data_IF_964888731695
#
_entry.id   IF_964888731695
#
_cell.length_a   1.000
_cell.length_b   1.000
_cell.length_c   1.000
_cell.angle_alpha   90.00
_cell.angle_beta   90.00
_cell.angle_gamma   90.00
#
_symmetry.space_group_name_H-M   'P 1'
#
loop_
_entity.id
_entity.type
_entity.pdbx_description
1 polymer ?
#
# COMPACT_ATOMS: atom_id res chain seq x y z
N UNK A 1 -4.94 10.75 15.64
CA UNK A 1 -5.52 9.73 15.75
C UNK A 1 -5.05 8.11 15.85
N UNK A 2 -4.45 7.49 16.98
CA UNK A 2 -3.63 5.99 16.87
C UNK A 2 -4.17 5.20 16.48
N UNK A 3 -4.95 4.38 15.72
CA UNK A 3 -5.39 3.18 15.71
C UNK A 3 -4.68 1.71 16.04
N UNK A 4 -4.47 2.24 17.21
CA UNK A 4 -3.83 0.93 18.05
C UNK A 4 -4.51 -0.57 17.60
N UNK A 5 -3.71 -1.50 17.95
CA UNK A 5 -4.58 -2.65 17.74
C UNK A 5 -5.54 -3.16 19.11
N UNK A 6 -4.98 -2.52 20.02
CA UNK A 6 -6.30 -2.52 21.50
C UNK A 6 -7.16 -1.54 21.15
N UNK A 7 -7.31 -0.55 20.42
CA UNK A 7 -8.45 0.07 20.02
C UNK A 7 -9.71 -0.68 19.05
N UNK A 8 -8.37 -1.40 18.18
CA UNK A 8 -9.81 -2.22 16.79
C UNK A 8 -10.14 -3.47 17.47
N UNK A 9 -9.33 -3.55 18.73
CA UNK A 9 -10.30 -4.71 19.46
C UNK A 9 -11.01 -4.65 20.68
N UNK A 10 -11.30 -3.41 20.92
CA UNK A 10 -11.93 -2.92 22.10
C UNK A 10 -13.32 -2.11 21.28
N UNK A 11 -13.23 -1.74 20.09
CA UNK A 11 -14.10 -0.41 19.97
C UNK A 11 -14.35 -0.65 18.12
N UNK A 12 -13.36 -1.86 17.41
CA UNK A 12 -13.99 -1.81 16.13
C UNK A 12 -13.50 -0.70 15.51
N UNK A 13 -13.30 -0.68 14.06
CA UNK A 13 -12.49 -0.30 13.05
C UNK A 13 -13.54 0.92 12.77
N UNK A 14 -15.16 0.95 12.62
CA UNK A 14 -16.06 1.64 12.68
C UNK A 14 -15.81 3.03 13.61
N UNK A 15 -15.27 2.59 14.94
CA UNK A 15 -14.91 3.89 16.05
C UNK A 15 -13.72 4.80 15.45
N UNK A 16 -12.85 4.06 14.21
CA UNK A 16 -11.69 5.28 13.51
C UNK A 16 -12.23 5.95 12.20
N UNK A 17 -13.09 5.11 11.28
CA UNK A 17 -13.83 6.27 10.53
C UNK A 17 -15.14 4.80 9.77
N UNK A 18 -15.86 5.42 9.59
CA UNK A 18 -16.89 4.42 9.18
C UNK A 18 -16.50 4.04 7.39
N UNK A 19 -15.77 4.60 6.77
CA UNK A 19 -15.14 4.74 5.58
C UNK A 19 -13.72 3.70 5.79
N UNK A 20 -13.16 3.90 6.79
CA UNK A 20 -12.24 2.95 6.48
C UNK A 20 -12.84 1.27 6.86
N UNK A 21 -13.37 1.41 7.98
CA UNK A 21 -14.44 0.03 8.08
C UNK A 21 -14.62 -0.95 6.78
N UNK A 22 -15.68 0.41 6.06
CA UNK A 22 -16.18 -0.14 4.52
C UNK A 22 -15.18 -0.61 3.63
N UNK A 23 -13.53 0.13 3.91
CA UNK A 23 -12.47 -0.18 3.31
C UNK A 23 -11.72 -1.59 3.62
N UNK A 24 -12.16 -1.76 4.56
CA UNK A 24 -11.60 -3.10 5.38
C UNK A 24 -12.17 -4.16 5.03
N UNK A 25 -13.64 -3.99 4.87
CA UNK A 25 -14.76 -4.92 5.13
C UNK A 25 -14.43 -5.92 3.37
N UNK A 26 -14.46 -4.77 2.36
CA UNK A 26 -14.40 -4.73 1.33
C UNK A 26 -13.16 -5.44 0.97
N UNK A 27 -12.14 -5.36 1.35
CA UNK A 27 -10.77 -5.94 1.00
C UNK A 27 -10.36 -7.07 1.20
N UNK A 28 -10.80 -7.36 2.81
CA UNK A 28 -11.07 -9.05 3.65
C UNK A 28 -12.02 -9.99 2.68
N UNK A 29 -12.99 -9.85 2.74
CA UNK A 29 -14.41 -10.19 1.29
C UNK A 29 -14.04 -10.56 0.33
N UNK A 30 -13.73 -9.90 -0.49
CA UNK A 30 -13.84 -9.68 -1.78
C UNK A 30 -12.96 -9.88 -3.11
N UNK A 31 -11.22 -9.34 -2.24
CA UNK A 31 -10.00 -9.64 -2.56
C UNK A 31 -9.50 -11.15 -1.71
N UNK A 32 -9.19 -11.55 -0.40
CA UNK A 32 -8.29 -12.03 -0.04
C UNK A 32 -8.96 -12.79 0.48
N UNK A 33 -10.24 -13.03 1.07
CA UNK A 33 -11.25 -14.29 0.66
C UNK A 33 -11.43 -15.17 -0.56
N UNK A 34 -11.66 -14.72 -1.91
CA UNK A 34 -11.91 -14.82 -3.15
C UNK A 34 -10.35 -15.81 -3.69
N UNK A 35 -9.05 -15.19 -3.53
CA UNK A 35 -8.23 -15.29 -4.18
C UNK A 35 -7.40 -15.99 -2.92
N UNK A 36 -7.56 -15.87 -2.24
CA UNK A 36 -6.88 -17.39 -1.16
C UNK A 36 -8.09 -18.65 -0.89
N UNK A 37 -8.91 -18.65 -1.79
CA UNK A 37 -10.23 -19.54 -1.25
C UNK A 37 -10.34 -19.83 1.13
N UNK A 38 -9.93 -18.61 1.55
CA UNK A 38 -10.21 -18.96 2.75
C UNK A 38 -11.18 -18.61 3.52
N UNK A 39 -11.59 -19.79 3.65
CA UNK A 39 -13.08 -20.22 4.50
C UNK A 39 -13.11 -19.92 6.11
N UNK A 40 -11.77 -19.34 6.48
CA UNK A 40 -11.69 -19.64 7.88
C UNK A 40 -11.54 -18.18 8.50
N UNK A 41 -12.24 -17.99 9.68
CA UNK A 41 -11.75 -16.50 10.28
C UNK A 41 -10.11 -16.68 10.39
N UNK A 42 -9.59 -15.44 10.23
CA UNK A 42 -7.93 -14.42 10.01
C UNK A 42 -7.74 -15.43 11.66
N UNK A 43 -6.69 -15.81 11.98
CA UNK A 43 -5.74 -15.68 13.20
C UNK A 43 -5.20 -14.66 13.25
N UNK A 44 -5.18 -14.08 14.83
CA UNK A 44 -5.13 -12.56 15.16
C UNK A 44 -4.22 -12.05 14.59
N UNK A 45 -2.56 -12.69 14.63
CA UNK A 45 -1.36 -11.50 14.19
C UNK A 45 -1.69 -11.37 12.68
N UNK A 46 -2.69 -12.07 11.83
CA UNK A 46 -2.75 -11.71 10.27
C UNK A 46 -3.71 -10.76 10.27
N UNK A 47 -5.11 -10.51 10.96
CA UNK A 47 -5.87 -9.38 11.54
C UNK A 47 -5.08 -7.97 12.26
N UNK A 48 -4.11 -8.20 12.96
CA UNK A 48 -2.66 -7.41 12.96
C UNK A 48 -2.40 -6.47 11.93
N UNK A 49 -1.53 -7.56 11.84
CA UNK A 49 -0.84 -7.06 10.42
C UNK A 49 -1.66 -6.35 9.26
N UNK A 50 -2.73 -6.81 9.00
CA UNK A 50 -3.78 -6.55 7.56
C UNK A 50 -4.29 -5.06 8.66
N UNK A 51 -4.84 -5.03 9.69
CA UNK A 51 -5.31 -3.40 10.04
C UNK A 51 -4.17 -2.59 10.15
N UNK A 52 -2.99 -2.52 10.49
CA UNK A 52 -1.82 -2.05 10.12
C UNK A 52 -1.80 -1.36 8.61
N UNK A 53 -1.07 -2.26 8.23
CA UNK A 53 -1.03 -2.33 6.34
C UNK A 53 -2.62 -1.25 6.01
N UNK A 54 -3.91 -2.10 6.15
CA UNK A 54 -5.19 -1.30 5.66
C UNK A 54 -4.78 0.40 5.88
N UNK A 55 -4.78 0.76 7.43
CA UNK A 55 -4.73 1.88 7.94
C UNK A 55 -3.41 2.95 6.83
N UNK A 56 -2.41 2.59 6.78
CA UNK A 56 -1.57 3.19 5.98
C UNK A 56 -1.97 3.33 4.69
N UNK A 57 -2.61 2.13 4.18
CA UNK A 57 -3.22 2.46 2.81
C UNK A 57 -4.28 3.59 2.83
N UNK A 58 -5.01 3.42 3.54
CA UNK A 58 -6.57 4.63 3.72
C UNK A 58 -6.09 6.02 3.81
N UNK A 59 -4.87 6.05 4.96
CA UNK A 59 -4.37 7.21 4.91
C UNK A 59 -3.56 8.07 3.35
N UNK A 60 -3.00 6.97 3.07
CA UNK A 60 -2.68 7.69 1.16
C UNK A 60 -3.64 7.81 0.69
N UNK A 61 -5.21 7.19 0.62
CA UNK A 61 -6.62 7.66 0.01
C UNK A 61 -6.98 9.02 0.27
N UNK A 62 -6.91 9.05 1.32
CA UNK A 62 -7.18 9.78 2.32
C UNK A 62 -6.26 11.28 1.48
N UNK A 63 -5.11 10.81 1.89
CA UNK A 63 -4.17 12.01 1.00
C UNK A 63 -4.25 12.97 -0.77
N UNK A 64 -4.49 11.53 -1.10
CA UNK A 64 -4.87 11.51 -2.60
C UNK A 64 -5.99 12.48 -2.87
N UNK A 65 -6.73 12.29 -1.86
CA UNK A 65 -8.21 12.61 -2.28
C UNK A 65 -8.68 14.31 -1.35
N UNK A 66 -7.66 14.43 -1.06
CA UNK A 66 -7.52 15.76 -0.07
C UNK A 66 -7.03 17.51 -0.68
N UNK A 67 -6.80 16.85 -1.89
CA UNK A 67 -6.78 18.34 -3.04
C UNK A 67 -8.08 18.03 -3.85
N UNK A 68 -8.13 19.05 -4.76
CA UNK A 68 -9.18 19.13 -5.83
C UNK A 68 -8.41 19.79 -6.82
N UNK A 69 -8.55 18.95 -8.14
CA UNK A 69 -8.80 17.59 -8.27
C UNK A 69 -8.12 16.79 -7.60
N UNK A 70 -8.25 15.51 -6.75
CA UNK A 70 -7.25 14.62 -6.43
C UNK A 70 -6.12 14.26 -7.08
N UNK A 71 -4.93 13.79 -6.24
CA UNK A 71 -3.63 13.71 -6.68
C UNK A 71 -3.68 12.09 -7.46
N UNK A 72 -3.05 11.87 -8.58
CA UNK A 72 -3.17 10.74 -9.51
C UNK A 72 -1.93 9.89 -8.63
N UNK A 73 -2.17 8.83 -8.44
CA UNK A 73 -1.91 7.53 -8.39
C UNK A 73 -0.28 7.53 -9.12
N UNK A 74 0.76 7.51 -8.39
CA UNK A 74 1.80 6.63 -9.58
C UNK A 74 2.12 5.63 -9.13
N UNK A 75 1.34 4.44 -10.05
CA UNK A 75 2.07 2.92 -9.70
C UNK A 75 2.55 2.28 -11.01
N UNK A 76 4.03 1.24 -10.38
CA UNK A 76 4.43 0.88 -10.84
C UNK A 76 4.48 -0.70 -11.07
N UNK A 77 4.56 -1.78 -12.04
CA UNK A 77 4.31 -2.90 -12.16
C UNK A 77 5.54 -3.76 -11.60
N UNK A 78 5.94 -4.92 -11.32
CA UNK A 78 6.37 -5.76 -11.64
C UNK A 78 7.36 -5.99 -12.95
N UNK A 79 8.46 -5.99 -13.01
CA UNK A 79 9.45 -6.05 -14.00
C UNK A 79 9.30 -4.52 -15.27
N UNK A 80 8.91 -3.72 -14.72
CA UNK A 80 8.81 -2.23 -14.92
C UNK A 80 10.19 -1.74 -15.24
N UNK A 81 10.86 -0.68 -15.73
CA UNK A 81 12.27 -0.50 -16.43
C UNK A 81 12.32 0.80 -15.08
N UNK A 82 13.75 0.99 -14.49
CA UNK A 82 13.96 1.47 -13.56
C UNK A 82 14.12 2.68 -14.14
N UNK A 83 13.71 3.88 -13.85
CA UNK A 83 14.08 5.26 -14.11
C UNK A 83 14.24 6.31 -12.93
N UNK A 84 15.41 6.49 -12.65
CA UNK A 84 15.68 7.64 -11.66
C UNK A 84 14.93 8.84 -11.69
N UNK A 85 14.19 9.48 -12.64
CA UNK A 85 13.15 10.47 -12.60
C UNK A 85 11.99 9.92 -11.36
N UNK A 86 11.63 8.75 -12.29
CA UNK A 86 10.47 8.61 -10.96
C UNK A 86 10.42 7.66 -10.19
N UNK A 87 11.20 6.92 -9.88
CA UNK A 87 11.67 5.56 -8.61
C UNK A 87 13.10 5.72 -8.34
N UNK A 88 12.80 5.83 -7.05
CA UNK A 88 13.79 5.78 -5.78
C UNK A 88 13.94 4.60 -5.31
N UNK A 89 15.10 3.71 -5.39
CA UNK A 89 15.47 2.66 -4.88
C UNK A 89 15.84 2.62 -3.42
N UNK A 90 15.33 1.44 -2.93
CA UNK A 90 15.19 1.05 -1.11
C UNK A 90 16.46 0.07 -1.05
N UNK A 91 17.03 -0.19 -1.93
CA UNK A 91 18.30 -1.13 -1.86
C UNK A 91 19.60 -1.19 -2.24
N UNK A 92 19.78 -0.01 -2.31
CA UNK A 92 21.82 0.39 -2.63
C UNK A 92 22.12 0.80 -3.69
N UNK A 93 23.28 0.75 -3.77
CA UNK A 93 23.78 1.02 -5.75
C UNK A 93 24.45 -0.05 -6.31
N UNK A 94 23.53 -0.58 -6.53
CA UNK A 94 24.18 -2.04 -7.68
C UNK A 94 23.21 -1.44 -8.95
N UNK A 95 23.87 -2.37 -10.18
CA UNK A 95 22.92 -2.32 -11.54
C UNK A 95 21.61 -2.37 -11.25
N UNK A 96 21.09 -1.73 -11.71
CA UNK A 96 18.85 -1.32 -11.42
C UNK A 96 18.66 -1.48 -13.23
N UNK A 97 18.30 -3.15 -13.34
CA UNK A 97 17.44 -3.14 -14.44
C UNK A 97 15.67 -2.83 -14.71
N UNK A 98 14.71 -3.61 -13.81
CA UNK A 98 13.75 -3.74 -13.35
C UNK A 98 13.32 -3.89 -12.46
N UNK A 99 12.31 -3.21 -11.98
CA UNK A 99 11.48 -3.14 -10.67
C UNK A 99 11.04 -4.74 -9.96
N UNK A 100 11.34 -5.05 -9.05
CA UNK A 100 10.75 -6.37 -8.75
C UNK A 100 9.54 -6.08 -7.70
N UNK A 101 9.48 -5.05 -6.91
CA UNK A 101 8.19 -4.49 -6.50
C UNK A 101 7.71 -3.11 -6.15
N UNK A 102 6.91 -2.45 -5.98
CA UNK A 102 6.56 -1.44 -5.00
C UNK A 102 6.60 -1.41 -3.83
N UNK A 103 7.24 -0.50 -3.22
CA UNK A 103 7.21 -0.47 -1.65
C UNK A 103 6.37 0.73 -1.36
N UNK A 104 6.19 2.05 -1.87
CA UNK A 104 5.71 3.05 -1.38
C UNK A 104 5.57 3.84 -2.85
N UNK A 105 4.18 4.27 -2.88
CA UNK A 105 3.62 4.57 -4.24
C UNK A 105 4.01 6.11 -4.52
N UNK A 106 3.87 6.51 -5.33
CA UNK A 106 4.10 7.82 -6.11
C UNK A 106 3.16 8.48 -6.66
N UNK A 107 2.94 9.82 -6.49
CA UNK A 107 2.18 10.70 -7.33
C UNK A 107 2.89 11.87 -8.21
N UNK A 108 1.76 12.02 -9.07
CA UNK A 108 1.86 13.12 -9.76
C UNK A 108 0.97 14.35 -9.17
N UNK A 109 2.00 15.43 -9.28
CA UNK A 109 1.45 17.01 -8.37
C UNK A 109 1.65 17.99 -9.55
N UNK A 110 0.52 18.72 -10.27
CA UNK A 110 0.78 19.72 -11.03
C UNK A 110 1.83 19.90 -12.16
N UNK A 111 2.27 19.12 -12.80
CA UNK A 111 3.00 19.19 -13.40
C UNK A 111 4.57 17.98 -12.67
N UNK A 112 4.73 17.50 -12.12
CA UNK A 112 5.57 17.51 -11.13
C UNK A 112 5.67 15.86 -10.53
N UNK A 113 6.59 15.03 -10.44
CA UNK A 113 6.18 13.91 -9.61
C UNK A 113 6.70 13.47 -8.55
N UNK A 114 6.06 13.41 -7.76
CA UNK A 114 6.66 12.51 -6.11
C UNK A 114 7.12 11.31 -6.58
N UNK A 115 8.19 11.07 -6.64
CA UNK A 115 8.55 9.32 -6.89
C UNK A 115 8.29 8.57 -6.02
N UNK A 116 8.29 7.34 -6.88
CA UNK A 116 7.47 5.92 -5.81
C UNK A 116 8.93 5.56 -5.31
N UNK A 117 8.62 4.82 -4.78
CA UNK A 117 10.23 3.22 -3.67
C UNK A 117 9.50 2.88 -4.39
N UNK A 118 10.86 2.03 -4.50
CA UNK A 118 10.76 0.43 -5.73
C UNK A 118 12.29 -0.32 -4.98
N UNK A 119 11.82 -1.80 -5.11
CA UNK A 119 12.68 -2.62 -4.97
C UNK A 119 13.44 -3.43 -6.43
N UNK A 120 14.65 -3.41 -6.50
CA UNK A 120 14.77 -3.54 -8.16
C UNK A 120 14.88 -5.24 -8.04
N UNK A 121 15.69 -5.72 -9.23
CA UNK A 121 16.53 -6.62 -9.60
C UNK A 121 17.52 -6.51 -9.87
N UNK A 122 18.80 -7.29 -9.41
CA UNK A 122 20.14 -7.17 -9.70
C UNK A 122 20.25 -7.59 -10.74
N UNK A 123 20.76 -7.74 -11.85
CA UNK A 123 21.71 -8.12 -12.84
C UNK A 123 22.94 -8.90 -12.15
N UNK A 124 22.50 -10.26 -11.43
CA UNK A 124 23.65 -11.34 -11.06
C UNK A 124 23.31 -12.01 -9.91
N UNK A 125 21.93 -12.45 -9.70
CA UNK A 125 21.59 -13.24 -8.84
C UNK A 125 20.20 -13.99 -9.30
N UNK A 126 20.42 -14.72 -10.47
CA UNK A 126 19.64 -16.07 -10.55
C UNK A 126 19.36 -17.19 -9.17
#
# INVERSE_FOLDING_TARGET
MELTWDEVLSRGTKHFSEQFSRFCDRKNECHVASMLCWNRAWPEPLLQAFFGASKSVWLVHLLANSLNPGLQIFRVERDDRFDPVYKEETGGDRYKSVVRAMVQPGFYVYGSVVKCKVVCKHCGSD
#
